data_IF_411048629267
#
_entry.id   IF_411048629267
#
_cell.length_a   1.000
_cell.length_b   1.000
_cell.length_c   1.000
_cell.angle_alpha   90.00
_cell.angle_beta   90.00
_cell.angle_gamma   90.00
#
_symmetry.space_group_name_H-M   'P 1'
#
loop_
_entity.id
_entity.type
_entity.pdbx_description
1 polymer ?
#
# COMPACT_ATOMS: atom_id res chain seq x y z
N UNK A 1 24.20 18.27 16.20
CA UNK A 1 23.49 19.80 16.59
C UNK A 1 24.82 20.11 17.71
N UNK A 2 25.13 19.73 18.59
CA UNK A 2 26.34 20.30 19.63
C UNK A 2 27.62 19.77 19.07
N UNK A 3 28.00 19.06 18.23
CA UNK A 3 29.03 18.97 17.76
C UNK A 3 29.15 19.49 16.54
N UNK A 4 28.45 19.92 15.44
CA UNK A 4 28.52 21.01 14.28
C UNK A 4 28.28 22.10 14.77
N UNK A 5 27.74 22.71 15.61
CA UNK A 5 27.97 23.90 15.69
C UNK A 5 28.95 24.42 15.70
N UNK A 6 29.83 23.81 16.61
CA UNK A 6 31.26 23.93 17.50
C UNK A 6 32.52 23.73 15.90
N UNK A 7 31.24 23.48 15.19
CA UNK A 7 32.53 23.65 13.65
C UNK A 7 32.08 24.26 12.83
N UNK A 8 31.00 25.65 13.16
CA UNK A 8 30.74 26.67 12.50
C UNK A 8 29.87 26.24 11.11
N UNK A 9 29.20 25.07 11.42
CA UNK A 9 28.34 24.44 10.14
C UNK A 9 26.86 24.97 10.14
N UNK A 10 26.39 25.69 9.16
CA UNK A 10 24.97 26.60 9.59
C UNK A 10 24.01 25.08 9.76
N UNK A 11 23.44 25.22 10.57
CA UNK A 11 22.12 24.02 10.95
C UNK A 11 20.88 23.84 10.00
N UNK A 12 21.08 22.67 9.09
CA UNK A 12 20.42 22.03 8.40
C UNK A 12 19.28 21.34 9.08
N UNK A 13 17.93 21.28 8.22
CA UNK A 13 16.55 20.21 8.70
C UNK A 13 16.77 19.58 8.20
N UNK A 14 16.54 18.11 8.92
CA UNK A 14 16.73 16.90 8.53
C UNK A 14 15.66 16.26 7.91
N UNK A 15 16.24 15.96 6.51
CA UNK A 15 15.87 14.82 5.69
C UNK A 15 15.69 13.68 5.64
N UNK A 16 14.23 13.24 5.15
CA UNK A 16 13.79 11.99 5.29
C UNK A 16 13.13 11.76 4.45
N UNK A 17 12.90 10.52 3.81
CA UNK A 17 12.50 10.03 2.42
C UNK A 17 11.42 8.90 2.84
N UNK A 18 9.97 8.72 2.21
CA UNK A 18 9.39 7.78 2.00
C UNK A 18 9.70 6.55 1.26
N UNK A 19 10.00 5.23 1.40
CA UNK A 19 9.90 4.22 0.13
C UNK A 19 8.83 2.95 0.90
N UNK A 20 8.39 2.74 0.18
CA UNK A 20 7.42 1.20 -0.22
C UNK A 20 6.60 0.97 -1.08
N UNK A 21 6.35 -0.12 -1.23
CA UNK A 21 5.24 -0.21 -2.34
C UNK A 21 4.02 0.50 -2.67
N UNK A 22 3.15 0.84 -4.01
CA UNK A 22 1.85 1.26 -4.17
C UNK A 22 1.22 0.99 -2.93
N UNK A 23 0.19 1.70 -2.60
CA UNK A 23 -0.74 1.88 -1.57
C UNK A 23 -0.27 1.61 -0.33
N UNK A 24 0.50 1.41 0.35
CA UNK A 24 1.16 1.61 1.96
C UNK A 24 0.33 2.55 2.65
N UNK A 25 0.28 3.77 2.25
CA UNK A 25 -0.30 4.62 3.06
C UNK A 25 0.78 5.65 3.52
N UNK A 26 1.90 5.37 2.77
CA UNK A 26 2.81 6.77 2.38
C UNK A 26 2.77 7.93 2.66
N UNK A 27 2.04 8.97 1.32
CA UNK A 27 1.73 10.15 1.56
C UNK A 27 0.61 10.16 2.86
N UNK A 28 -0.33 9.31 3.41
CA UNK A 28 -0.92 9.42 4.69
C UNK A 28 0.05 9.56 5.67
N UNK A 29 0.93 8.96 5.87
CA UNK A 29 1.44 8.74 7.18
C UNK A 29 2.36 10.23 6.57
N UNK A 30 3.03 10.81 5.93
CA UNK A 30 3.51 12.15 6.05
C UNK A 30 2.44 13.31 5.91
N UNK A 31 1.78 13.02 5.28
CA UNK A 31 0.46 14.15 5.86
C UNK A 31 -0.16 14.42 7.33
N UNK A 32 0.40 13.31 8.20
CA UNK A 32 0.03 13.69 9.98
C UNK A 32 1.75 14.12 9.89
N UNK A 33 2.76 13.26 9.63
CA UNK A 33 3.95 14.62 10.47
C UNK A 33 4.28 15.90 10.11
N UNK A 34 3.33 16.43 8.53
CA UNK A 34 3.41 18.16 8.68
C UNK A 34 2.18 18.65 8.99
N UNK A 35 1.25 18.05 9.94
CA UNK A 35 -0.20 18.42 10.08
C UNK A 35 -0.70 18.94 9.02
N UNK A 36 -0.50 18.57 7.86
CA UNK A 36 -1.91 19.20 6.87
C UNK A 36 -1.81 18.31 5.50
N UNK A 37 -2.86 18.09 4.64
CA UNK A 37 -3.11 17.71 3.27
C UNK A 37 -1.91 18.32 2.07
N UNK A 38 -0.70 18.14 2.27
CA UNK A 38 -0.03 18.40 1.63
C UNK A 38 0.45 17.42 0.42
N UNK A 39 0.32 16.30 0.86
CA UNK A 39 0.43 15.23 -0.32
C UNK A 39 -0.81 14.74 -0.65
N UNK A 40 -1.04 14.09 -2.31
CA UNK A 40 -2.44 13.41 -2.88
C UNK A 40 -2.31 12.01 -2.02
N UNK A 41 -3.63 11.75 -1.75
CA UNK A 41 -3.77 10.25 -1.03
C UNK A 41 -4.78 9.63 -1.81
N UNK A 42 -4.84 8.57 -2.52
CA UNK A 42 -6.42 8.29 -3.13
C UNK A 42 -5.66 6.31 -2.84
N UNK A 43 -6.90 5.56 -2.88
CA UNK A 43 -6.87 4.26 -3.23
C UNK A 43 -6.65 4.02 -4.33
N UNK A 44 -5.66 4.45 -5.13
CA UNK A 44 -5.61 3.71 -6.54
C UNK A 44 -3.75 3.87 -6.58
N UNK A 45 -2.74 2.83 -7.26
CA UNK A 45 -1.87 2.83 -7.06
C UNK A 45 -1.11 3.83 -8.53
N UNK A 46 -0.09 4.62 -7.88
CA UNK A 46 0.11 5.60 -8.96
C UNK A 46 -0.61 6.89 -8.39
N UNK A 47 -1.39 6.97 -7.19
CA UNK A 47 -1.45 8.32 -7.16
C UNK A 47 -0.46 9.56 -6.49
N UNK A 48 0.89 9.17 -6.20
CA UNK A 48 1.62 10.26 -6.54
C UNK A 48 2.45 9.72 -7.86
N UNK A 49 2.36 10.71 -8.85
CA UNK A 49 2.99 10.53 -9.87
C UNK A 49 4.77 10.87 -9.76
N UNK A 50 5.05 11.98 -8.80
CA UNK A 50 6.54 12.40 -8.94
C UNK A 50 7.03 13.23 -7.23
N UNK A 51 8.14 13.18 -6.90
CA UNK A 51 8.98 13.29 -5.83
C UNK A 51 8.27 14.71 -5.38
N UNK A 52 8.34 15.07 -3.97
CA UNK A 52 7.66 16.17 -3.55
C UNK A 52 8.06 16.78 -2.07
N UNK A 53 8.48 17.76 -1.86
CA UNK A 53 9.20 18.07 -0.35
C UNK A 53 8.04 19.02 0.16
N UNK A 54 7.81 17.77 1.14
CA UNK A 54 6.95 18.26 2.31
C UNK A 54 7.63 18.74 3.49
N UNK A 55 7.46 19.73 3.42
CA UNK A 55 8.20 20.77 5.33
C UNK A 55 7.33 20.85 6.43
N UNK A 56 7.49 19.95 6.92
CA UNK A 56 6.97 20.26 8.65
C UNK A 56 7.48 21.60 9.52
N UNK A 57 8.81 21.37 9.63
CA UNK A 57 8.97 22.85 10.51
C UNK A 57 10.12 23.52 9.57
N UNK A 58 11.15 24.08 9.81
CA UNK A 58 12.49 24.63 9.83
C UNK A 58 13.68 23.86 10.03
N UNK A 59 13.03 22.38 10.76
CA UNK A 59 14.24 21.34 11.48
C UNK A 59 14.18 19.96 10.33
N UNK A 60 12.83 20.13 9.71
CA UNK A 60 12.11 18.67 9.13
C UNK A 60 11.90 18.88 7.71
N UNK A 61 12.19 18.35 6.53
CA UNK A 61 12.01 18.22 5.00
C UNK A 61 11.72 16.46 4.67
N UNK A 62 9.71 16.29 4.40
CA UNK A 62 10.13 14.68 3.68
C UNK A 62 9.68 14.75 2.65
N UNK A 63 10.58 13.76 1.71
CA UNK A 63 10.17 13.35 0.47
C UNK A 63 9.10 12.25 0.46
N UNK A 64 7.92 13.06 -0.29
CA UNK A 64 6.85 11.63 -0.28
C UNK A 64 7.37 11.13 -1.94
N UNK A 65 7.14 9.89 -2.03
CA UNK A 65 7.66 9.10 -3.71
C UNK A 65 6.65 8.13 -3.92
N UNK A 66 6.57 8.24 -5.36
CA UNK A 66 5.82 6.88 -5.72
C UNK A 66 5.98 5.90 -5.15
N UNK A 67 5.50 5.16 -5.28
CA UNK A 67 5.55 3.55 -4.94
C UNK A 67 6.17 2.46 -5.67
N UNK A 68 7.05 1.98 -5.38
CA UNK A 68 7.83 1.21 -5.53
C UNK A 68 7.45 -0.37 -6.25
N UNK A 69 7.05 -1.04 -7.27
CA UNK A 69 7.19 -2.37 -7.11
C UNK A 69 8.35 -3.11 -7.87
N UNK A 70 8.68 -4.21 -7.82
CA UNK A 70 10.08 -4.98 -8.24
C UNK A 70 9.57 -5.75 -9.65
N UNK A 71 10.44 -5.86 -10.31
CA UNK A 71 9.79 -5.79 -12.17
C UNK A 71 9.15 -7.51 -12.33
N UNK A 72 9.91 -8.37 -11.30
CA UNK A 72 9.42 -9.80 -11.48
C UNK A 72 8.91 -10.07 -9.88
N UNK A 73 7.72 -10.82 -9.85
CA UNK A 73 7.68 -11.34 -8.52
C UNK A 73 8.34 -12.71 -8.37
N UNK A 74 8.32 -13.47 -6.91
CA UNK A 74 8.92 -14.43 -6.86
C UNK A 74 8.23 -15.82 -7.45
N UNK A 75 6.63 -15.63 -7.13
CA UNK A 75 5.81 -16.41 -7.02
C UNK A 75 4.49 -15.74 -7.48
N UNK A 76 2.92 -16.26 -8.05
CA UNK A 76 1.71 -15.94 -8.56
C UNK A 76 1.07 -15.65 -7.31
N UNK A 77 1.81 -16.00 -6.28
CA UNK A 77 0.70 -15.71 -4.59
C UNK A 77 1.30 -14.41 -4.18
N UNK A 78 2.25 -14.04 -4.43
CA UNK A 78 2.76 -12.88 -4.51
C UNK A 78 2.56 -11.57 -5.04
N UNK A 79 2.13 -11.68 -6.09
CA UNK A 79 1.34 -11.15 -7.46
C UNK A 79 -0.06 -11.27 -6.91
N UNK A 80 -0.65 -11.84 -6.48
CA UNK A 80 -2.00 -11.89 -5.84
C UNK A 80 -1.98 -11.31 -4.88
N UNK A 81 -1.82 -11.69 -3.65
CA UNK A 81 -1.29 -10.82 -2.84
C UNK A 81 -1.46 -9.07 -3.06
N UNK A 82 -0.59 -8.98 -4.13
CA UNK A 82 -0.51 -7.26 -4.26
C UNK A 82 -1.28 -6.73 -5.33
N UNK A 83 -2.12 -7.47 -5.84
CA UNK A 83 -2.86 -7.55 -6.48
C UNK A 83 -4.68 -7.26 -5.70
N UNK A 84 -4.68 -7.96 -4.80
CA UNK A 84 -5.85 -7.87 -3.98
C UNK A 84 -5.68 -6.52 -3.15
N UNK A 85 -4.43 -6.29 -1.99
CA UNK A 85 -4.57 -4.95 -1.43
C UNK A 85 -3.90 -3.95 -2.19
N UNK A 86 -4.47 -3.81 -4.10
CA UNK A 86 -4.41 -2.90 -4.37
C UNK A 86 -3.02 -2.32 -4.77
N UNK A 87 -2.08 -2.70 -4.11
CA UNK A 87 0.02 -2.62 -4.86
C UNK A 87 0.01 -2.51 -6.15
N UNK A 88 -1.20 -3.47 -6.83
CA UNK A 88 -0.92 -3.37 -8.73
C UNK A 88 -2.27 -2.46 -9.35
N UNK A 89 -1.40 -2.27 -10.36
CA UNK A 89 -2.78 -1.56 -10.98
C UNK A 89 -3.39 -2.95 -11.80
N UNK A 90 -5.24 -2.07 -11.38
CA UNK A 90 -6.25 -3.25 -11.69
C UNK A 90 -6.41 -3.65 -13.02
N UNK A 91 -5.59 -2.60 -14.73
CA UNK A 91 -5.29 -3.21 -15.42
C UNK A 91 -4.31 -3.97 -15.88
N UNK A 92 -3.14 -4.52 -14.96
CA UNK A 92 -2.22 -5.45 -15.33
C UNK A 92 -2.55 -7.16 -14.55
N UNK A 93 -3.81 -7.39 -14.46
CA UNK A 93 -4.21 -8.66 -14.06
C UNK A 93 -5.96 -9.01 -14.15
N UNK A 94 -6.01 -10.14 -14.35
CA UNK A 94 -7.90 -10.34 -14.09
C UNK A 94 -8.21 -10.55 -12.88
N UNK A 95 -9.47 -9.21 -13.00
CA UNK A 95 -10.14 -9.16 -11.87
C UNK A 95 -10.79 -10.67 -11.45
N UNK A 96 -11.13 -11.46 -12.18
CA UNK A 96 -11.86 -12.77 -11.79
C UNK A 96 -10.93 -13.94 -11.32
N UNK A 97 -9.54 -13.82 -11.63
CA UNK A 97 -8.60 -14.62 -11.35
C UNK A 97 -7.86 -14.26 -9.78
N UNK A 98 -8.15 -13.01 -9.53
CA UNK A 98 -8.01 -12.26 -8.01
C UNK A 98 -9.16 -12.68 -7.21
N UNK A 99 -10.28 -12.57 -7.61
CA UNK A 99 -12.14 -12.62 -7.17
C UNK A 99 -11.85 -14.13 -6.55
N UNK A 100 -11.20 -15.14 -7.58
CA UNK A 100 -11.38 -16.49 -7.43
C UNK A 100 -9.90 -16.75 -6.66
N UNK A 101 -9.02 -16.57 -6.05
CA UNK A 101 -8.08 -16.12 -5.20
C UNK A 101 -8.39 -15.92 -3.74
N UNK A 102 -8.80 -14.82 -3.83
CA UNK A 102 -9.27 -14.20 -2.60
C UNK A 102 -10.39 -14.89 -2.17
N UNK A 103 -11.70 -15.70 -2.73
CA UNK A 103 -12.50 -16.16 -2.26
C UNK A 103 -12.28 -17.60 -1.78
N UNK A 104 -11.19 -18.17 -2.17
CA UNK A 104 -10.33 -19.29 -2.09
C UNK A 104 -9.81 -18.94 -0.92
N UNK A 105 -8.84 -18.04 -0.81
CA UNK A 105 -8.04 -17.79 0.79
C UNK A 105 -9.30 -17.53 1.58
N UNK A 106 -10.09 -17.05 1.81
CA UNK A 106 -11.28 -16.81 2.62
C UNK A 106 -11.62 -17.53 3.40
N UNK A 107 -12.51 -18.36 2.42
CA UNK A 107 -13.16 -19.65 2.91
C UNK A 107 -12.19 -20.54 3.42
N UNK A 108 -10.52 -20.96 3.39
CA UNK A 108 -9.52 -21.17 4.11
C UNK A 108 -9.44 -20.90 5.49
N UNK A 109 -8.96 -19.20 5.33
CA UNK A 109 -8.95 -18.89 6.89
C UNK A 109 -9.61 -18.11 7.61
N UNK A 110 -10.60 -17.25 7.05
CA UNK A 110 -12.19 -16.69 7.38
C UNK A 110 -13.42 -17.24 7.18
N UNK A 111 -13.95 -18.33 6.86
CA UNK A 111 -15.18 -18.33 6.88
C UNK A 111 -16.03 -17.58 7.39
N UNK A 112 -16.05 -17.59 8.74
CA UNK A 112 -17.13 -17.12 8.82
C UNK A 112 -17.13 -15.76 9.03
N UNK A 113 -16.45 -14.71 8.43
CA UNK A 113 -16.12 -13.73 8.32
C UNK A 113 -16.86 -13.35 6.97
N UNK A 114 -16.19 -14.24 5.75
CA UNK A 114 -17.16 -14.25 4.27
C UNK A 114 -18.63 -14.54 4.21
N UNK A 115 -19.03 -15.78 5.45
CA UNK A 115 -20.74 -16.19 5.98
C UNK A 115 -21.28 -14.46 6.42
N UNK A 116 -20.46 -14.11 6.97
CA UNK A 116 -21.19 -12.93 7.70
C UNK A 116 -21.53 -12.15 6.85
N UNK A 117 -20.48 -11.66 6.16
CA UNK A 117 -20.27 -10.35 5.22
C UNK A 117 -21.45 -10.16 4.03
N UNK A 118 -21.58 -11.33 3.70
CA UNK A 118 -22.37 -11.94 2.31
C UNK A 118 -23.73 -12.35 2.84
N UNK A 119 -23.71 -13.05 4.06
CA UNK A 119 -25.00 -13.44 4.42
C UNK A 119 -25.02 -15.25 3.97
N UNK A 120 -24.26 -15.48 3.84
CA UNK A 120 -24.11 -17.21 3.35
C UNK A 120 -24.29 -17.69 4.28
N UNK A 121 -24.58 -19.21 3.95
CA UNK A 121 -24.96 -20.57 4.67
C UNK A 121 -23.51 -21.20 5.01
N UNK A 122 -23.19 -22.10 5.58
CA UNK A 122 -22.50 -23.33 5.30
C UNK A 122 -22.28 -24.21 3.98
N UNK A 123 -23.89 -24.29 3.82
CA UNK A 123 -24.13 -25.06 2.47
C UNK A 123 -23.76 -24.04 0.84
N UNK A 124 -23.89 -22.96 1.21
CA UNK A 124 -23.69 -22.28 0.06
C UNK A 124 -21.91 -22.05 0.22
N UNK A 125 -21.12 -22.09 1.27
CA UNK A 125 -19.63 -22.30 1.37
C UNK A 125 -19.22 -23.77 0.82
N UNK A 126 -19.89 -24.94 1.30
CA UNK A 126 -19.92 -26.37 0.49
C UNK A 126 -20.09 -26.31 -1.18
N UNK A 127 -20.62 -25.66 -1.50
CA UNK A 127 -20.83 -26.17 -3.04
C UNK A 127 -19.47 -25.80 -3.82
N UNK A 128 -19.44 -27.31 -4.71
CA UNK A 128 -17.98 -27.00 -4.89
C UNK A 128 -18.08 -26.55 -6.52
N UNK A 129 -18.46 -25.10 -6.23
CA UNK A 129 -18.31 -24.44 -7.47
C UNK A 129 -17.35 -24.03 -8.81
N UNK A 130 -16.23 -24.47 -8.30
CA UNK A 130 -14.89 -24.30 -9.04
C UNK A 130 -13.99 -25.39 -9.16
N UNK A 131 -14.36 -26.40 -8.87
CA UNK A 131 -13.54 -27.88 -9.38
C UNK A 131 -13.73 -27.99 -10.88
N UNK A 132 -14.02 -27.36 -11.66
CA UNK A 132 -14.11 -27.08 -12.95
C UNK A 132 -13.71 -26.25 -13.93
N UNK A 133 -12.52 -25.38 -13.50
CA UNK A 133 -11.61 -24.33 -14.50
C UNK A 133 -10.14 -24.59 -14.20
#
# INVERSE_FOLDING_TARGET
MAREEAKGMKSRPIRAISVGVPNVGKSTVLNRLVNRRAAQVGNRPGVTKGQQWLKSSDKLELLDTPGILWPKFQSQEIANKLALTGAIKENAYSSDDIALYALGKFRETMPAGLMTRYRLTEADLSYQMLTYY
#
